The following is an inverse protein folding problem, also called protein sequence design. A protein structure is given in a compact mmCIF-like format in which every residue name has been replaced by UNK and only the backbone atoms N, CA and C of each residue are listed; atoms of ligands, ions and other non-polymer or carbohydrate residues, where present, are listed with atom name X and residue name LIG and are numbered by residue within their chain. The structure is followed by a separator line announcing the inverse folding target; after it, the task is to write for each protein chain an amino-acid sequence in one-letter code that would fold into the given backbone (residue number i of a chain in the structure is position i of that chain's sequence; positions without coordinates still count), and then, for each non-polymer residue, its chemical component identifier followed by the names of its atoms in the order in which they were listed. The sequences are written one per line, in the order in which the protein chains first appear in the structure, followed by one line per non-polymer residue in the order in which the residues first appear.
data_IF_069393880829
#
_entry.id   IF_069393880829
#
_cell.length_a   1.000
_cell.length_b   1.000
_cell.length_c   1.000
_cell.angle_alpha   90.00
_cell.angle_beta   90.00
_cell.angle_gamma   90.00
#
_symmetry.space_group_name_H-M   'P 1'
#
loop_
_entity.id
_entity.type
_entity.pdbx_description
1 polymer ?
#
# COMPACT_ATOMS: atom_id res chain seq x y z
N UNK A 1 5.26 15.17 -21.90
CA UNK A 1 3.77 14.27 -22.29
C UNK A 1 3.15 14.43 -23.75
N UNK A 2 3.50 13.42 -24.44
CA UNK A 2 2.95 13.16 -25.81
C UNK A 2 1.41 13.24 -25.54
N UNK A 3 0.92 14.68 -25.85
CA UNK A 3 -0.48 14.72 -26.79
C UNK A 3 -1.10 14.50 -27.12
N UNK A 4 -0.71 13.00 -27.66
CA UNK A 4 -1.97 11.74 -28.14
C UNK A 4 -2.26 11.02 -27.75
N UNK A 5 -1.44 11.03 -26.37
CA UNK A 5 -2.01 9.89 -25.06
C UNK A 5 -2.98 11.21 -24.14
N UNK A 6 -4.45 10.95 -24.70
CA UNK A 6 -5.54 11.61 -24.13
C UNK A 6 -5.58 10.18 -22.44
N UNK A 7 -4.94 9.94 -22.04
CA UNK A 7 -5.05 9.53 -20.58
C UNK A 7 -4.02 8.18 -21.23
N UNK A 8 -2.99 7.75 -20.35
CA UNK A 8 -2.07 7.50 -19.92
C UNK A 8 -3.29 6.70 -18.75
N UNK A 9 -2.62 5.03 -18.66
CA UNK A 9 -4.04 4.53 -17.77
C UNK A 9 -3.39 4.68 -16.38
N UNK A 10 -2.13 5.13 -15.85
CA UNK A 10 -1.32 5.64 -15.01
C UNK A 10 -2.11 7.22 -14.49
N UNK A 11 -2.07 7.99 -15.72
CA UNK A 11 -2.61 9.12 -15.28
C UNK A 11 -4.43 9.33 -14.78
N UNK A 12 -4.88 8.39 -15.83
CA UNK A 12 -6.41 8.25 -15.30
C UNK A 12 -6.82 7.68 -13.72
N UNK A 13 -5.72 6.19 -13.43
CA UNK A 13 -5.70 6.07 -11.84
C UNK A 13 -5.21 7.67 -10.77
N UNK A 14 -4.15 8.08 -11.74
CA UNK A 14 -3.90 9.35 -10.41
C UNK A 14 -4.88 10.02 -10.15
N UNK A 15 -5.75 10.39 -11.52
CA UNK A 15 -6.60 11.47 -10.90
C UNK A 15 -7.51 11.00 -10.48
N UNK A 16 -7.89 9.59 -10.61
CA UNK A 16 -9.18 8.86 -9.67
C UNK A 16 -8.89 9.49 -8.27
N UNK A 17 -7.77 8.74 -8.40
CA UNK A 17 -7.45 9.05 -6.59
C UNK A 17 -7.32 10.44 -6.06
N UNK A 18 -7.08 11.44 -7.23
CA UNK A 18 -6.79 12.82 -6.78
C UNK A 18 -8.34 13.09 -6.50
N UNK A 19 -9.39 12.89 -7.56
CA UNK A 19 -10.33 13.11 -6.92
C UNK A 19 -11.64 12.46 -5.78
N UNK A 20 -11.04 10.97 -5.23
CA UNK A 20 -11.01 11.12 -4.10
C UNK A 20 -10.61 11.77 -3.07
N UNK A 21 -9.43 11.96 -3.13
CA UNK A 21 -9.19 12.96 -2.33
C UNK A 21 -9.95 13.80 -1.58
N UNK A 22 -10.30 15.25 -3.12
CA UNK A 22 -10.99 15.95 -3.10
C UNK A 22 -12.32 15.53 -2.49
N UNK A 23 -12.83 14.60 -2.52
CA UNK A 23 -14.39 13.86 -2.33
C UNK A 23 -14.26 13.86 -0.90
N UNK A 24 -13.14 13.38 -0.33
CA UNK A 24 -13.45 13.45 1.34
C UNK A 24 -12.96 15.03 2.08
N UNK A 25 -12.49 15.56 0.84
CA UNK A 25 -12.46 17.12 1.56
C UNK A 25 -13.35 17.80 1.48
N UNK A 26 -14.62 17.74 0.40
CA UNK A 26 -15.39 18.67 0.30
C UNK A 26 -16.47 17.76 1.52
N UNK A 27 -16.63 16.31 1.30
CA UNK A 27 -17.45 16.04 3.05
C UNK A 27 -16.98 16.57 4.08
N UNK A 28 -15.78 16.88 4.08
CA UNK A 28 -15.28 17.38 5.53
C UNK A 28 -16.04 18.91 5.64
N UNK A 29 -15.68 19.12 4.49
CA UNK A 29 -16.18 20.78 4.74
C UNK A 29 -18.31 20.73 4.69
N UNK A 30 -18.48 20.08 4.70
CA UNK A 30 -20.20 19.82 4.32
C UNK A 30 -20.64 20.41 2.52
N UNK A 31 -19.80 20.17 1.69
CA UNK A 31 -20.27 20.45 0.57
C UNK A 31 -20.38 19.14 0.29
N UNK A 32 -21.71 18.36 0.54
CA UNK A 32 -22.23 17.73 0.05
C UNK A 32 -22.41 17.00 -1.31
N UNK A 33 -22.95 17.85 -2.42
CA UNK A 33 -23.16 17.76 -3.83
C UNK A 33 -21.47 17.81 -4.38
N UNK A 34 -20.60 18.54 -4.02
CA UNK A 34 -18.71 18.37 -4.70
C UNK A 34 -18.74 16.93 -4.13
N UNK A 35 -18.89 16.32 -3.00
CA UNK A 35 -18.28 15.35 -2.30
C UNK A 35 -18.68 14.13 -3.35
N UNK A 36 -20.53 14.20 -3.88
CA UNK A 36 -21.00 13.14 -4.26
C UNK A 36 -20.25 12.80 -6.06
N UNK A 37 -20.40 14.53 -5.90
CA UNK A 37 -19.86 14.19 -7.70
C UNK A 37 -18.10 13.34 -7.82
N UNK A 38 -17.39 14.08 -6.89
CA UNK A 38 -15.57 13.70 -7.23
C UNK A 38 -15.75 12.39 -6.45
N UNK A 39 -16.62 11.62 -5.63
CA UNK A 39 -16.61 10.41 -5.40
C UNK A 39 -16.88 9.59 -6.58
N UNK A 40 -18.21 10.23 -7.44
CA UNK A 40 -18.11 9.35 -8.70
C UNK A 40 -17.33 9.36 -10.10
N UNK A 41 -16.85 10.90 -9.65
CA UNK A 41 -14.93 10.79 -10.23
C UNK A 41 -13.73 9.55 -9.98
N UNK A 42 -14.26 9.50 -8.83
CA UNK A 42 -12.96 8.90 -8.33
C UNK A 42 -12.86 7.34 -8.83
N UNK A 43 -13.90 6.62 -9.42
CA UNK A 43 -14.29 5.78 -10.01
C UNK A 43 -13.77 5.31 -11.14
N UNK A 44 -13.55 6.31 -11.74
CA UNK A 44 -12.65 6.72 -13.41
C UNK A 44 -11.51 5.78 -13.56
N UNK A 45 -10.75 4.97 -13.19
CA UNK A 45 -10.05 3.86 -13.22
C UNK A 45 -11.00 2.70 -13.92
N UNK A 46 -11.92 2.45 -13.02
CA UNK A 46 -12.41 1.61 -14.33
C UNK A 46 -12.63 1.30 -15.95
N UNK A 47 -12.72 3.32 -16.05
CA UNK A 47 -12.50 3.12 -17.82
C UNK A 47 -11.37 2.71 -18.22
N UNK A 48 -10.45 2.06 -17.78
CA UNK A 48 -8.95 1.79 -18.28
C UNK A 48 -8.76 0.27 -17.96
N UNK A 49 -10.02 -0.39 -17.11
CA UNK A 49 -9.88 -2.00 -16.99
C UNK A 49 -10.54 -2.56 -18.25
N UNK A 50 -9.50 -3.48 -18.98
CA UNK A 50 -9.37 -4.54 -20.15
C UNK A 50 -9.91 -5.77 -19.81
N UNK A 51 -10.98 -5.86 -20.03
CA UNK A 51 -11.60 -7.61 -20.01
C UNK A 51 -11.06 -8.84 -20.77
N UNK A 52 -10.32 -8.12 -21.70
CA UNK A 52 -10.03 -9.26 -22.94
C UNK A 52 -8.47 -9.35 -22.87
N UNK A 53 -8.25 -8.62 -21.60
CA UNK A 53 -6.27 -8.59 -21.15
C UNK A 53 -6.47 -8.74 -19.63
N UNK A 54 -7.74 -8.74 -19.13
CA UNK A 54 -7.84 -8.93 -17.59
C UNK A 54 -6.99 -7.69 -16.52
N UNK A 55 -6.41 -7.12 -17.33
CA UNK A 55 -5.40 -5.82 -16.32
C UNK A 55 -6.25 -4.40 -16.93
N UNK A 56 -5.63 -3.62 -16.54
CA UNK A 56 -5.54 -2.51 -16.83
C UNK A 56 -4.64 -1.90 -18.11
N UNK A 57 -5.34 -0.89 -18.74
CA UNK A 57 -4.52 -1.08 -20.07
C UNK A 57 -4.83 0.78 -20.95
N UNK A 58 -4.02 1.35 -21.45
CA UNK A 58 -4.48 2.31 -22.13
C UNK A 58 -5.16 2.44 -23.20
N UNK A 59 -5.81 4.19 -23.04
CA UNK A 59 -7.12 3.91 -24.05
C UNK A 59 -6.16 5.41 -24.97
N UNK A 60 -6.26 5.01 -26.46
CA UNK A 60 -5.96 6.63 -27.35
C UNK A 60 -7.23 7.25 -27.30
N UNK A 61 -6.51 8.71 -28.03
CA UNK A 61 -7.87 9.70 -28.52
C UNK A 61 -8.37 8.63 -29.65
N UNK A 62 -9.98 8.84 -28.89
CA UNK A 62 -11.19 8.35 -30.05
C UNK A 62 -11.40 6.94 -29.05
N UNK A 63 -11.11 6.20 -28.57
CA UNK A 63 -11.46 5.49 -27.48
C UNK A 63 -11.07 4.21 -27.52
N UNK A 64 -10.53 3.52 -28.70
CA UNK A 64 -9.58 2.36 -28.74
C UNK A 64 -8.40 2.32 -27.78
N UNK A 65 -7.86 1.33 -27.82
CA UNK A 65 -7.19 0.11 -26.66
C UNK A 65 -5.61 0.81 -27.30
N UNK A 66 -4.22 1.11 -26.40
CA UNK A 66 -3.58 0.83 -27.28
C UNK A 66 -2.97 -0.38 -27.27
N UNK A 67 -1.96 -0.97 -28.57
CA UNK A 67 -1.37 -2.51 -28.52
C UNK A 67 -1.05 -2.96 -27.13
N UNK A 68 -1.39 -4.12 -27.27
CA UNK A 68 -0.71 -5.12 -25.94
C UNK A 68 -0.02 -6.21 -26.25
N UNK A 69 1.09 -5.44 -25.65
CA UNK A 69 2.42 -6.61 -25.59
C UNK A 69 2.66 -7.26 -23.88
N UNK A 70 1.72 -7.83 -23.99
CA UNK A 70 1.74 -8.28 -22.20
C UNK A 70 1.60 -7.26 -21.17
N UNK A 71 1.58 -7.74 -19.83
CA UNK A 71 1.42 -6.88 -18.61
C UNK A 71 2.74 -6.31 -18.25
N UNK A 72 3.87 -7.06 -18.60
CA UNK A 72 5.36 -6.56 -18.27
C UNK A 72 5.76 -6.11 -18.99
N UNK A 73 5.43 -5.75 -20.39
CA UNK A 73 6.26 -5.46 -21.30
C UNK A 73 6.39 -3.19 -21.06
N UNK A 74 7.40 -2.99 -21.22
CA UNK A 74 7.23 -1.72 -21.33
C UNK A 74 6.59 -0.54 -22.16
N UNK A 75 6.96 0.93 -22.13
CA UNK A 75 6.26 2.01 -22.66
C UNK A 75 4.41 1.33 -23.41
N UNK A 76 3.87 1.21 -22.61
CA UNK A 76 2.46 1.07 -22.94
C UNK A 76 1.65 2.17 -22.35
N UNK A 77 2.15 3.16 -22.04
CA UNK A 77 1.48 4.38 -21.47
C UNK A 77 1.63 4.32 -20.26
N UNK A 78 2.19 3.65 -19.91
CA UNK A 78 2.90 3.82 -18.37
C UNK A 78 4.25 4.76 -18.84
N UNK A 79 4.79 5.60 -17.31
CA UNK A 79 5.66 5.50 -17.11
C UNK A 79 7.22 5.50 -16.34
N UNK A 80 8.21 4.48 -16.50
CA UNK A 80 9.22 4.04 -15.71
C UNK A 80 8.67 2.87 -15.25
N UNK A 81 8.14 2.29 -15.66
CA UNK A 81 7.28 0.86 -15.21
C UNK A 81 6.51 0.28 -16.81
N UNK A 82 6.10 -0.83 -16.36
CA UNK A 82 4.79 -1.49 -16.73
C UNK A 82 3.64 -1.72 -16.36
N UNK A 83 2.14 -2.26 -17.08
CA UNK A 83 1.53 -2.14 -16.47
C UNK A 83 1.35 -3.15 -15.26
N UNK A 84 1.85 -4.09 -15.38
CA UNK A 84 1.91 -5.11 -14.11
C UNK A 84 2.49 -3.90 -12.80
N UNK A 85 2.84 -3.23 -12.75
CA UNK A 85 3.45 -2.35 -11.89
C UNK A 85 2.77 -1.44 -11.26
N UNK A 86 2.04 -0.77 -12.64
CA UNK A 86 1.39 0.71 -12.13
C UNK A 86 -0.31 0.51 -12.16
N UNK A 87 -0.93 -1.56 -12.38
CA UNK A 87 -1.89 -1.51 -12.49
C UNK A 87 -2.41 -1.41 -10.72
N UNK A 88 -1.51 -1.76 -9.98
CA UNK A 88 -1.69 -1.78 -8.24
C UNK A 88 -2.35 -0.64 -8.17
N UNK A 89 -1.89 0.90 -8.60
CA UNK A 89 -2.32 1.90 -8.24
C UNK A 89 -4.11 2.65 -8.27
N UNK A 90 -4.57 1.64 -7.24
CA UNK A 90 -6.11 1.94 -6.83
C UNK A 90 -6.26 1.52 -5.31
N UNK A 91 -5.50 2.98 -4.84
CA UNK A 91 -5.30 2.61 -2.91
C UNK A 91 -6.37 2.83 -2.24
N UNK A 92 -7.43 4.39 -3.15
CA UNK A 92 -9.05 4.00 -2.23
C UNK A 92 -10.32 3.51 -2.99
N UNK A 93 -10.02 2.18 -3.92
CA UNK A 93 -10.76 1.45 -3.84
C UNK A 93 -10.37 0.27 -4.27
N UNK A 94 -10.20 -0.64 -3.41
CA UNK A 94 -9.39 -1.85 -2.74
C UNK A 94 -10.56 -2.84 -3.23
N UNK A 95 -11.54 -2.48 -3.06
CA UNK A 95 -12.85 -3.55 -3.14
C UNK A 95 -13.17 -3.58 -4.01
N UNK A 96 -13.23 -2.55 -4.69
CA UNK A 96 -13.44 -1.91 -6.14
C UNK A 96 -12.35 -2.72 -7.38
N UNK A 97 -11.02 -2.71 -7.16
CA UNK A 97 -10.36 -3.65 -7.88
C UNK A 97 -10.41 -4.94 -7.86
N UNK A 98 -10.40 -5.51 -6.55
CA UNK A 98 -10.76 -6.84 -6.51
C UNK A 98 -11.97 -7.26 -7.14
N UNK A 99 -12.94 -6.64 -7.42
CA UNK A 99 -14.41 -6.62 -8.07
C UNK A 99 -14.23 -6.80 -9.49
N UNK A 100 -13.00 -6.03 -10.22
CA UNK A 100 -13.04 -6.00 -11.20
C UNK A 100 -11.95 -7.42 -11.96
N UNK A 101 -10.87 -7.61 -10.57
CA UNK A 101 -9.82 -8.85 -11.18
C UNK A 101 -11.13 -10.14 -11.05
N UNK A 102 -11.96 -10.27 -10.82
CA UNK A 102 -13.02 -11.21 -10.44
C UNK A 102 -13.03 -11.65 -9.30
N UNK A 103 -12.48 -10.95 -8.22
CA UNK A 103 -13.23 -11.46 -6.66
C UNK A 103 -11.58 -11.76 -5.71
N UNK A 104 -11.92 -12.12 -4.56
CA UNK A 104 -10.84 -12.47 -3.85
C UNK A 104 -9.98 -13.34 -4.14
N UNK A 105 -10.42 -14.32 -4.25
CA UNK A 105 -8.90 -15.43 -4.99
C UNK A 105 -8.28 -14.79 -5.86
N UNK A 106 -9.17 -14.37 -7.52
CA UNK A 106 -7.79 -13.98 -8.24
C UNK A 106 -7.04 -12.72 -8.12
N UNK A 107 -7.44 -11.89 -6.80
CA UNK A 107 -6.72 -10.66 -6.71
C UNK A 107 -5.53 -11.14 -5.58
N UNK A 108 -5.99 -12.25 -4.60
CA UNK A 108 -4.79 -12.95 -4.13
C UNK A 108 -3.15 -13.87 -5.27
N UNK A 109 -3.76 -14.32 -6.03
CA UNK A 109 -3.47 -14.78 -7.15
C UNK A 109 -2.59 -14.35 -8.10
N UNK A 110 -2.79 -13.00 -8.37
CA UNK A 110 -2.25 -11.75 -9.09
C UNK A 110 -0.98 -11.25 -7.88
N UNK A 111 -1.70 -10.70 -6.76
CA UNK A 111 -0.53 -9.88 -5.54
C UNK A 111 0.86 -11.07 -5.11
N UNK A 112 0.01 -12.34 -5.47
CA UNK A 112 1.20 -13.47 -5.03
C UNK A 112 2.22 -13.68 -6.09
N UNK A 113 1.72 -13.64 -7.40
CA UNK A 113 3.08 -13.77 -8.48
C UNK A 113 3.13 -12.31 -8.35
N UNK A 114 2.81 -10.87 -8.48
CA UNK A 114 3.54 -9.62 -8.46
C UNK A 114 4.64 -9.94 -7.46
N UNK A 115 4.76 -10.69 -6.61
CA UNK A 115 6.09 -10.69 -5.76
C UNK A 115 6.92 -12.66 -6.30
N UNK A 116 6.71 -13.09 -6.64
CA UNK A 116 7.06 -14.50 -6.42
C UNK A 116 8.34 -14.26 -7.40
N UNK A 117 8.59 -13.35 -8.69
CA UNK A 117 9.59 -13.26 -9.18
C UNK A 117 10.32 -11.99 -9.21
N UNK A 118 10.45 -11.33 -7.75
CA UNK A 118 11.14 -10.40 -7.09
C UNK A 118 12.56 -10.68 -6.95
N UNK A 119 13.36 -9.92 -7.62
CA UNK A 119 14.94 -10.44 -7.28
C UNK A 119 15.12 -10.24 -5.33
N UNK A 120 16.51 -10.54 -5.20
CA UNK A 120 16.42 -10.28 -3.81
C UNK A 120 16.72 -8.89 -3.43
N UNK A 121 17.28 -8.10 -4.30
CA UNK A 121 17.89 -6.97 -3.69
C UNK A 121 16.74 -6.07 -4.07
N UNK A 122 15.06 -6.36 -4.76
CA UNK A 122 14.45 -5.66 -5.01
C UNK A 122 14.97 -4.19 -5.95
N UNK A 123 15.53 -4.19 -6.34
CA UNK A 123 16.06 -3.51 -8.05
C UNK A 123 15.38 -3.66 -8.96
N UNK A 124 15.41 -2.48 -9.78
CA UNK A 124 14.85 -2.77 -11.16
C UNK A 124 14.45 -3.69 -11.66
N UNK A 125 13.07 -4.31 -11.99
CA UNK A 125 12.46 -5.33 -12.24
C UNK A 125 11.31 -5.49 -13.24
N UNK A 126 10.30 -6.38 -13.94
CA UNK A 126 9.15 -6.45 -14.30
C UNK A 126 8.43 -6.81 -13.48
N UNK A 127 8.21 -7.02 -12.12
CA UNK A 127 7.29 -7.56 -11.07
C UNK A 127 7.67 -6.32 -9.90
N UNK A 128 7.52 -6.71 -8.47
CA UNK A 128 7.40 -5.18 -7.57
C UNK A 128 8.92 -4.58 -7.33
N UNK A 129 8.38 -3.76 -7.84
CA UNK A 129 9.92 -2.79 -7.76
C UNK A 129 9.98 -1.56 -7.18
N UNK A 130 10.43 -2.08 -6.04
CA UNK A 130 10.61 -0.87 -4.37
C UNK A 130 11.20 0.27 -5.20
N UNK A 131 12.41 0.41 -5.80
CA UNK A 131 12.77 1.99 -6.35
C UNK A 131 11.51 2.98 -6.79
N UNK A 132 10.71 2.29 -6.93
CA UNK A 132 9.81 3.44 -7.91
C UNK A 132 8.62 3.29 -7.10
N UNK A 133 8.19 4.33 -6.56
CA UNK A 133 7.02 4.93 -5.47
C UNK A 133 5.73 4.09 -6.00
N UNK A 134 4.97 4.68 -7.30
CA UNK A 134 3.67 4.19 -7.37
C UNK A 134 3.84 2.25 -6.71
N UNK A 135 4.53 1.65 -6.54
CA UNK A 135 4.48 0.43 -5.70
C UNK A 135 4.52 0.47 -4.19
N UNK A 136 4.82 1.05 -3.32
CA UNK A 136 5.34 1.54 -2.01
C UNK A 136 4.02 0.78 -1.29
N UNK A 137 2.77 1.20 -1.69
CA UNK A 137 2.13 0.20 -1.60
C UNK A 137 1.06 -0.51 -1.57
N UNK A 138 1.45 -1.50 -2.43
CA UNK A 138 1.54 -3.10 -2.91
C UNK A 138 1.66 -3.89 -1.77
N UNK A 139 3.05 -3.91 -0.95
CA UNK A 139 3.17 -4.84 -0.07
C UNK A 139 2.19 -4.84 0.99
N UNK A 140 1.47 -4.02 1.38
CA UNK A 140 0.44 -3.75 2.51
C UNK A 140 -0.71 -4.46 2.00
N UNK A 141 -1.23 -4.86 0.81
CA UNK A 141 -2.29 -4.95 -0.27
C UNK A 141 -2.29 -6.55 0.62
N UNK A 142 -1.77 -7.11 1.24
CA UNK A 142 -1.80 -8.83 1.57
C UNK A 142 -2.54 -8.61 3.03
N UNK A 143 -3.09 -7.41 3.72
CA UNK A 143 -3.71 -7.73 4.28
C UNK A 143 -5.31 -7.07 3.67
N UNK A 144 -5.42 -7.07 2.65
CA UNK A 144 -6.48 -7.16 2.41
C UNK A 144 -6.79 -8.58 1.71
N UNK A 145 -5.85 -9.21 1.34
CA UNK A 145 -5.93 -10.28 0.85
C UNK A 145 -6.28 -11.46 1.91
N UNK A 146 -6.34 -13.03 1.33
CA UNK A 146 -6.56 -14.72 2.45
C UNK A 146 -5.21 -14.58 2.77
N UNK A 147 -4.02 -14.48 2.71
CA UNK A 147 -2.62 -14.15 3.15
C UNK A 147 -1.91 -13.30 4.20
N UNK A 148 -2.74 -12.19 5.03
CA UNK A 148 -2.12 -11.05 5.96
C UNK A 148 -0.61 -11.30 6.24
N UNK A 149 -0.06 -12.39 6.12
CA UNK A 149 0.98 -12.63 6.44
C UNK A 149 2.09 -12.49 5.66
N UNK A 150 1.92 -12.22 4.62
CA UNK A 150 2.72 -11.85 3.08
C UNK A 150 2.94 -10.70 3.26
N UNK A 151 2.19 -9.57 4.05
CA UNK A 151 2.78 -8.37 4.15
C UNK A 151 3.91 -8.34 5.20
N UNK A 152 3.93 -9.00 6.39
CA UNK A 152 4.37 -8.91 7.59
C UNK A 152 6.00 -9.55 6.95
N UNK A 153 6.08 -10.41 5.78
CA UNK A 153 6.82 -11.31 5.13
C UNK A 153 7.68 -9.97 4.57
N UNK A 154 7.01 -9.52 3.24
CA UNK A 154 7.65 -8.61 2.49
C UNK A 154 8.11 -7.37 3.00
N UNK A 155 7.49 -6.88 4.04
CA UNK A 155 7.58 -5.50 4.37
C UNK A 155 9.53 -5.46 5.22
N UNK A 156 9.00 -7.24 5.83
CA UNK A 156 10.59 -7.20 6.75
C UNK A 156 11.64 -7.66 5.54
N UNK A 157 11.31 -8.22 4.64
CA UNK A 157 12.55 -8.61 3.59
C UNK A 157 12.84 -7.03 2.77
N UNK A 158 12.08 -6.47 2.48
CA UNK A 158 12.74 -5.19 1.99
C UNK A 158 13.29 -4.01 3.14
N UNK A 159 12.63 -4.37 3.81
CA UNK A 159 13.27 -3.23 5.20
C UNK A 159 14.93 -3.90 5.02
N UNK A 160 15.07 -5.26 5.46
CA UNK A 160 15.67 -6.05 5.66
C UNK A 160 17.26 -5.92 4.05
N UNK A 161 16.71 -5.95 3.00
CA UNK A 161 17.77 -6.09 1.60
C UNK A 161 17.68 -4.65 0.73
N UNK A 162 16.67 -3.89 1.16
CA UNK A 162 16.51 -2.84 -0.16
C UNK A 162 17.19 -1.85 0.65
N UNK A 163 17.05 -1.60 1.86
CA UNK A 163 17.84 -0.49 2.43
C UNK A 163 19.12 -0.52 3.43
N UNK A 164 19.93 -0.27 3.28
CA UNK A 164 21.52 -0.54 3.82
C UNK A 164 21.62 0.79 5.04
N UNK A 165 22.90 1.09 5.66
CA UNK A 165 23.49 2.01 6.85
C UNK A 165 24.12 2.95 5.94
N UNK A 166 24.75 2.93 4.41
CA UNK A 166 25.96 3.41 3.98
C UNK A 166 25.48 5.00 3.41
N UNK A 167 26.38 5.59 2.48
CA UNK A 167 25.80 6.60 1.57
C UNK A 167 24.83 6.47 0.32
N UNK A 168 24.97 4.58 0.12
CA UNK A 168 24.42 4.12 -1.33
C UNK A 168 23.07 3.33 -0.76
N UNK A 169 22.83 3.87 0.83
CA UNK A 169 21.58 2.88 1.47
C UNK A 169 20.34 2.99 0.93
N UNK A 170 19.79 3.18 -0.26
CA UNK A 170 18.22 3.27 -0.63
C UNK A 170 18.70 2.65 -2.27
N UNK A 171 17.96 2.11 -2.80
CA UNK A 171 18.09 1.11 -3.53
C UNK A 171 17.51 1.97 -5.23
N UNK A 172 16.94 3.25 -4.55
CA UNK A 172 16.46 4.35 -5.93
C UNK A 172 16.48 5.61 -5.47
N UNK A 173 16.26 6.39 -5.96
CA UNK A 173 16.46 7.82 -5.64
C UNK A 173 15.60 8.40 -4.21
N UNK A 174 15.78 9.16 -3.48
CA UNK A 174 14.96 9.28 -2.47
C UNK A 174 13.60 10.16 -2.35
N UNK A 175 13.68 10.72 -3.37
CA UNK A 175 12.34 11.75 -4.46
C UNK A 175 11.50 12.56 -3.07
N UNK A 176 11.97 13.05 -2.57
CA UNK A 176 11.46 14.41 -1.86
C UNK A 176 11.28 13.48 -0.59
N UNK A 177 11.83 12.32 0.20
CA UNK A 177 11.99 11.77 1.39
C UNK A 177 10.51 10.72 1.66
N UNK A 178 10.69 10.28 0.07
CA UNK A 178 9.53 9.11 0.17
C UNK A 178 9.95 7.57 0.58
N UNK A 179 11.25 7.98 0.10
CA UNK A 179 11.68 5.99 0.23
C UNK A 179 12.29 5.72 2.21
N UNK A 180 12.57 7.02 2.25
CA UNK A 180 13.02 7.00 3.72
C UNK A 180 12.12 6.96 4.56
N UNK A 181 10.81 7.47 4.25
CA UNK A 181 9.43 7.82 5.57
C UNK A 181 9.06 6.24 4.90
N UNK A 182 8.89 5.57 3.58
CA UNK A 182 8.12 4.12 4.06
C UNK A 182 9.35 3.56 4.47
N UNK A 183 10.69 3.33 4.87
CA UNK A 183 11.34 2.81 5.71
C UNK A 183 11.16 2.88 7.21
N UNK A 184 10.71 4.33 7.90
CA UNK A 184 10.34 4.71 8.78
C UNK A 184 9.23 3.55 9.16
N UNK A 185 7.70 4.18 8.26
CA UNK A 185 6.56 3.29 8.17
C UNK A 185 7.12 2.32 8.45
N UNK A 186 7.29 1.31 7.91
CA UNK A 186 7.37 0.05 7.62
C UNK A 186 7.74 -0.70 8.81
N UNK A 187 9.56 -0.10 9.28
CA UNK A 187 9.80 -0.39 9.98
C UNK A 187 9.52 -0.45 11.63
N UNK A 188 8.47 0.56 11.76
CA UNK A 188 7.77 0.99 13.31
C UNK A 188 6.54 -0.06 13.26
N UNK A 189 6.05 -0.91 11.96
CA UNK A 189 5.19 -1.68 11.97
C UNK A 189 3.94 -1.46 11.50
N UNK A 190 3.70 0.13 10.76
CA UNK A 190 2.75 0.72 10.38
C UNK A 190 2.66 1.05 8.95
N UNK A 191 1.68 1.56 8.32
CA UNK A 191 1.99 1.99 6.86
C UNK A 191 0.23 2.51 6.41
N UNK A 192 0.36 3.58 5.95
CA UNK A 192 -0.52 4.11 4.99
C UNK A 192 -0.69 3.15 3.48
N UNK A 193 -1.90 3.01 3.43
CA UNK A 193 -2.12 2.50 1.41
C UNK A 193 -2.43 3.43 1.31
N UNK A 194 -3.55 4.59 1.79
CA UNK A 194 -3.75 5.22 1.08
C UNK A 194 -3.92 6.56 1.50
N UNK A 195 -2.72 7.56 1.41
CA UNK A 195 -2.66 8.80 2.29
C UNK A 195 -4.05 9.37 1.77
N UNK A 196 -4.63 10.10 2.60
CA UNK A 196 -5.81 10.67 3.18
C UNK A 196 -7.14 9.94 3.41
N UNK A 197 -6.76 8.64 3.58
CA UNK A 197 -7.46 7.83 4.73
C UNK A 197 -6.65 7.84 6.23
N UNK A 198 -7.41 8.11 6.55
CA UNK A 198 -6.54 8.04 8.40
C UNK A 198 -6.56 6.79 8.77
N UNK A 199 -6.28 5.78 8.14
CA UNK A 199 -5.91 4.68 7.99
C UNK A 199 -4.39 3.87 8.29
N UNK A 200 -3.75 3.15 8.93
CA UNK A 200 -2.38 2.52 8.88
C UNK A 200 -2.58 1.24 8.78
N UNK A 201 -2.11 0.33 7.96
CA UNK A 201 -2.04 -1.16 8.12
C UNK A 201 -1.33 -1.71 8.79
N UNK A 202 -1.24 -2.10 9.47
CA UNK A 202 -0.14 -3.21 10.42
C UNK A 202 0.67 -4.19 9.92
N UNK A 203 2.07 -3.68 9.99
CA UNK A 203 3.24 -4.90 9.25
C UNK A 203 3.49 -5.40 10.29
N UNK A 204 5.02 -5.83 9.86
CA UNK A 204 6.25 -6.70 11.08
C UNK A 204 7.31 -5.55 11.63
N UNK A 205 6.76 -5.06 12.69
CA UNK A 205 8.00 -4.16 13.11
C UNK A 205 9.54 -4.71 13.08
N UNK A 206 10.43 -3.92 13.04
CA UNK A 206 11.58 -4.02 12.96
C UNK A 206 12.18 -4.07 14.06
N UNK A 207 11.87 -2.72 15.06
CA UNK A 207 12.56 -2.62 16.04
C UNK A 207 11.96 -3.45 17.32
N UNK A 208 12.09 -3.48 18.34
CA UNK A 208 11.61 -4.13 19.43
C UNK A 208 10.38 -3.07 20.40
N UNK A 209 11.07 -1.78 19.81
CA UNK A 209 10.15 -0.79 20.74
C UNK A 209 10.75 0.46 19.87
N UNK A 210 9.41 1.94 19.71
CA UNK A 210 9.82 3.03 19.09
C UNK A 210 8.62 4.11 19.86
N UNK A 211 8.58 4.42 20.06
CA UNK A 211 8.19 5.74 20.57
C UNK A 211 7.94 7.00 20.42
N UNK A 212 6.44 6.86 19.75
CA UNK A 212 6.30 8.68 19.12
C UNK A 212 5.65 9.81 20.04
N UNK A 213 6.38 10.53 20.25
CA UNK A 213 6.35 12.13 21.17
C UNK A 213 5.24 13.08 20.21
N UNK A 214 3.92 12.68 20.52
CA UNK A 214 2.76 13.68 20.56
C UNK A 214 2.82 15.20 20.47
N UNK A 215 3.01 16.29 19.56
CA UNK A 215 2.85 17.68 19.79
C UNK A 215 1.41 17.84 20.81
N UNK A 216 1.67 18.01 22.06
CA UNK A 216 0.16 18.13 23.26
C UNK A 216 -0.22 19.69 22.41
N UNK A 217 0.07 20.25 21.86
CA UNK A 217 -0.64 21.43 21.23
C UNK A 217 -1.83 21.06 19.87
N UNK A 218 -1.67 19.90 19.17
CA UNK A 218 -2.91 19.42 18.68
C UNK A 218 -3.51 18.37 18.91
N UNK A 219 -2.68 17.21 19.98
CA UNK A 219 -2.86 15.88 19.91
C UNK A 219 -3.19 16.18 21.39
N UNK A 220 -4.52 15.40 21.48
CA UNK A 220 -4.66 14.65 23.12
C UNK A 220 -3.83 14.24 23.79
N UNK A 221 -3.08 13.06 23.26
CA UNK A 221 -2.21 12.42 23.64
C UNK A 221 -0.80 12.95 23.50
N UNK A 222 -0.04 12.23 24.99
CA UNK A 222 1.53 12.64 24.68
C UNK A 222 2.51 11.58 24.14
N UNK A 223 2.37 10.53 23.74
CA UNK A 223 3.19 9.53 23.08
C UNK A 223 1.96 8.29 23.26
N UNK A 224 2.81 7.76 21.67
CA UNK A 224 2.50 6.42 21.42
C UNK A 224 3.64 5.68 21.04
N UNK A 225 3.52 4.21 22.12
CA UNK A 225 4.35 3.07 22.02
C UNK A 225 3.81 2.20 20.75
N UNK A 226 4.56 1.91 20.25
CA UNK A 226 4.99 0.24 19.90
C UNK A 226 5.92 -1.02 20.29
N UNK A 227 5.63 -1.55 20.59
CA UNK A 227 6.51 -2.81 21.19
C UNK A 227 6.17 -4.40 20.67
N UNK A 228 7.03 -4.62 20.37
CA UNK A 228 7.08 -6.41 19.47
C UNK A 228 7.81 -6.75 20.63
N UNK A 229 7.25 -7.94 21.55
CA UNK A 229 7.89 -9.03 22.00
C UNK A 229 8.47 -9.93 21.02
N UNK A 230 9.52 -10.67 21.97
CA UNK A 230 10.38 -11.30 21.32
C UNK A 230 10.27 -11.63 19.80
N UNK A 231 10.37 -10.22 19.14
CA UNK A 231 10.96 -9.72 17.58
C UNK A 231 12.08 -10.39 17.72
N UNK A 232 12.45 -10.67 16.08
CA UNK A 232 14.14 -10.97 16.09
C UNK A 232 14.12 -11.26 14.45
N UNK A 233 15.11 -11.70 14.08
CA UNK A 233 14.98 -12.17 12.42
C UNK A 233 14.62 -13.35 12.14
N UNK A 234 14.19 -13.94 12.99
CA UNK A 234 13.46 -15.68 12.81
C UNK A 234 12.11 -15.21 13.21
N UNK A 235 11.72 -14.29 13.87
CA UNK A 235 9.99 -14.01 14.70
C UNK A 235 9.51 -12.83 13.64
N UNK A 236 9.08 -13.03 12.71
CA UNK A 236 8.76 -11.87 11.76
C UNK A 236 7.20 -11.62 11.44
N UNK A 237 6.52 -12.63 12.39
CA UNK A 237 4.82 -12.83 11.98
C UNK A 237 4.41 -12.66 13.04
N UNK A 238 3.37 -11.86 13.36
CA UNK A 238 2.51 -11.67 14.40
C UNK A 238 1.49 -12.91 15.18
N UNK A 239 1.59 -12.53 16.11
CA UNK A 239 0.89 -14.31 16.85
C UNK A 239 -0.26 -13.39 17.77
N UNK A 240 -0.28 -12.28 18.10
CA UNK A 240 -1.17 -11.46 18.29
C UNK A 240 -0.89 -9.98 18.42
N UNK A 241 -1.85 -9.13 18.41
CA UNK A 241 -1.73 -7.48 18.50
C UNK A 241 -2.79 -6.82 19.14
N UNK A 242 -2.67 -6.08 20.01
CA UNK A 242 -3.26 -5.11 21.16
C UNK A 242 -3.11 -4.11 21.38
N UNK A 243 -4.15 -3.29 21.40
CA UNK A 243 -3.65 -2.14 22.01
C UNK A 243 -4.44 -1.24 22.46
N UNK A 244 -3.79 -0.67 23.77
CA UNK A 244 -3.75 -0.84 25.18
C UNK A 244 -4.23 -1.60 26.21
N UNK A 245 -3.75 -2.94 25.64
CA UNK A 245 -4.44 -4.29 26.43
C UNK A 245 -5.40 -4.79 26.31
N UNK A 246 -6.02 -4.09 24.83
CA UNK A 246 -7.61 -5.23 24.21
C UNK A 246 -6.86 -5.65 22.57
N UNK A 247 -6.83 -6.80 22.72
CA UNK A 247 -7.38 -7.35 21.69
C UNK A 247 -7.63 -6.72 20.10
N UNK A 248 -7.10 -6.48 19.35
CA UNK A 248 -7.12 -5.90 17.90
C UNK A 248 -8.05 -7.32 16.66
N UNK A 249 -9.10 -6.99 16.43
CA UNK A 249 -9.65 -8.37 15.82
C UNK A 249 -9.16 -7.74 14.29
N UNK A 250 -8.38 -6.60 14.08
CA UNK A 250 -8.14 -6.32 12.63
C UNK A 250 -6.56 -5.39 12.37
N UNK A 251 -5.68 -6.06 11.31
CA UNK A 251 -4.58 -5.90 10.80
C UNK A 251 -4.19 -3.85 10.46
N UNK A 252 -4.94 -3.23 11.30
CA UNK A 252 -4.88 -1.43 11.08
C UNK A 252 -5.29 -0.96 12.13
N UNK A 253 -4.53 0.12 12.01
CA UNK A 253 -5.25 1.11 13.31
C UNK A 253 -5.21 2.63 12.49
N UNK A 254 -6.06 3.32 13.41
CA UNK A 254 -6.31 4.37 12.65
C UNK A 254 -5.47 5.83 13.45
N UNK A 255 -4.89 6.90 12.52
CA UNK A 255 -4.30 8.12 13.49
C UNK A 255 -5.35 8.73 14.48
N UNK A 256 -6.23 8.70 14.72
CA UNK A 256 -7.64 8.91 16.19
C UNK A 256 -7.09 7.97 17.10
N UNK A 257 -6.40 6.96 16.60
CA UNK A 257 -5.43 6.02 18.12
C UNK A 257 -4.82 6.28 18.29
N UNK A 258 -3.30 6.70 17.51
CA UNK A 258 -2.43 7.03 17.32
C UNK A 258 -2.30 8.53 18.31
N UNK A 259 -2.78 9.40 17.51
CA UNK A 259 -3.11 10.52 18.23
C UNK A 259 -3.93 11.26 19.80
N UNK A 260 -4.33 9.83 20.27
CA UNK A 260 -4.82 10.07 21.70
C UNK A 260 -3.72 9.26 22.72
N UNK A 261 -2.55 8.93 22.03
CA UNK A 261 -1.86 8.32 22.59
C UNK A 261 -1.95 6.83 22.91
N UNK A 262 -1.00 6.18 23.78
CA UNK A 262 -1.38 4.75 24.37
C UNK A 262 -0.55 4.07 24.05
N UNK A 263 -0.65 2.18 23.97
CA UNK A 263 0.29 1.13 22.99
C UNK A 263 0.18 0.26 22.18
N UNK A 264 0.55 0.25 21.18
CA UNK A 264 0.65 -0.83 20.38
C UNK A 264 1.37 -2.08 20.61
N UNK A 265 0.74 -3.58 20.97
CA UNK A 265 2.01 -4.34 21.29
C UNK A 265 1.95 -5.71 20.11
N UNK A 266 2.98 -6.42 20.07
CA UNK A 266 2.69 -7.27 19.49
C UNK A 266 3.39 -8.48 20.18
N UNK A 267 2.79 -9.77 19.72
CA UNK A 267 3.53 -11.05 20.01
C UNK A 267 4.00 -11.67 18.79
N UNK A 268 5.61 -11.72 18.44
CA UNK A 268 6.15 -11.92 17.33
C UNK A 268 6.55 -13.85 17.49
N UNK A 269 6.26 -14.07 16.44
CA UNK A 269 7.04 -15.96 16.19
C UNK A 269 7.54 -16.07 15.10
N UNK A 270 7.96 -17.23 14.96
CA UNK A 270 8.59 -18.08 13.55
C UNK A 270 7.67 -18.39 12.68
N UNK A 271 6.55 -18.30 12.53
CA UNK A 271 5.42 -18.96 11.81
C UNK A 271 4.35 -18.10 11.45
N UNK A 272 4.28 -18.18 9.89
CA UNK A 272 2.75 -17.34 9.75
C UNK A 272 1.50 -17.73 11.43
N UNK A 273 0.70 -17.06 11.16
CA UNK A 273 -0.74 -17.35 11.67
C UNK A 273 -1.67 -17.06 10.99
N UNK A 274 -2.63 -18.00 11.08
CA UNK A 274 -4.07 -17.99 9.95
C UNK A 274 -4.65 -16.64 10.39
N UNK A 275 -5.62 -16.14 9.37
CA UNK A 275 -6.30 -15.28 10.21
C UNK A 275 -7.83 -15.47 11.00
N UNK A 276 -7.85 -16.39 10.82
CA UNK A 276 -9.13 -17.26 11.84
C UNK A 276 -8.28 -17.78 12.93
N UNK A 277 -7.08 -17.96 13.15
CA UNK A 277 -5.96 -18.75 13.91
C UNK A 277 -5.62 -16.91 14.98
N UNK A 278 -5.28 -16.01 14.13
CA UNK A 278 -5.30 -14.66 14.99
C UNK A 278 -6.72 -14.71 15.90
N UNK A 279 -6.29 -15.29 16.91
CA UNK A 279 -7.78 -15.11 17.63
C UNK A 279 -7.99 -13.50 18.07
N UNK A 280 -8.90 -13.39 17.60
CA UNK A 280 -9.62 -12.39 17.97
C UNK A 280 -10.39 -12.29 19.03
#
# INVERSE_FOLDING_TARGET
IRLSLVGSEMCIRDSAYTDWCLGQLMGSLGKKKEAAEYEKRAKAYRNVWCDSVQWFRARMKGGGWLPWRGRTAQDQGTTESNPFQQGWFVPHDIDGMKALMGGQKKFDAELEEFFANVPEDFLWNDYYNHPNEPNHHVPFLFNYSSCPWLTQKWTRKICDKAYGDDVLGLCGNEDVGQMSAWYVLAAMGIHPVCPGNPRYEITSPVFESVEINLDTHFYSGKNFKIIAHNNSPQNIYIQSVSLNGKKLNRLWITHNEIVKGGVLEFDMGPKPTAMDELVF
#
